data_IF_045227828725
#
_entry.id   IF_045227828725
#
_cell.length_a   1.000
_cell.length_b   1.000
_cell.length_c   1.000
_cell.angle_alpha   90.00
_cell.angle_beta   90.00
_cell.angle_gamma   90.00
#
_symmetry.space_group_name_H-M   'P 1'
#
loop_
_entity.id
_entity.type
_entity.pdbx_description
1 polymer ?
#
# COMPACT_ATOMS: atom_id res chain seq x y z
N UNK A 1 -23.67 19.08 7.37
CA UNK A 1 -22.63 20.34 6.56
C UNK A 1 -22.05 19.03 5.43
N UNK A 2 -22.05 19.79 4.17
CA UNK A 2 -21.62 19.01 3.07
C UNK A 2 -20.24 19.26 2.94
N UNK A 3 -19.46 18.10 2.95
CA UNK A 3 -17.71 18.35 3.09
C UNK A 3 -17.70 18.57 1.72
N UNK A 4 -17.24 19.37 1.25
CA UNK A 4 -17.27 20.07 -0.78
C UNK A 4 -15.49 19.82 -0.68
N UNK A 5 -14.80 18.23 -0.88
CA UNK A 5 -13.27 18.29 -1.08
C UNK A 5 -13.05 18.63 -2.51
N UNK A 6 -12.36 19.45 -2.75
CA UNK A 6 -11.78 19.93 -4.25
C UNK A 6 -10.40 20.38 -3.39
N UNK A 7 -8.95 19.73 -3.94
CA UNK A 7 -8.43 19.46 -5.23
C UNK A 7 -7.00 18.76 -5.02
N UNK A 8 -7.03 17.35 -5.20
CA UNK A 8 -5.67 16.81 -5.24
C UNK A 8 -6.08 15.12 -5.50
N UNK A 9 -6.06 15.19 -6.71
CA UNK A 9 -6.30 13.64 -6.80
C UNK A 9 -5.01 12.66 -7.25
N UNK A 10 -3.99 12.09 -6.66
CA UNK A 10 -3.30 11.39 -7.23
C UNK A 10 -3.86 10.48 -8.79
N UNK A 11 -2.50 10.53 -9.93
CA UNK A 11 -2.60 9.94 -11.18
C UNK A 11 -3.74 9.10 -11.06
N UNK A 12 -3.75 8.53 -12.29
CA UNK A 12 -5.48 7.98 -12.78
C UNK A 12 -4.64 6.55 -12.60
N UNK A 13 -5.55 6.09 -11.62
CA UNK A 13 -5.40 4.48 -11.62
C UNK A 13 -6.81 4.22 -11.60
N UNK A 14 -6.87 2.93 -12.35
CA UNK A 14 -8.26 2.19 -12.94
C UNK A 14 -8.31 2.63 -13.82
N UNK A 15 -7.36 3.23 -15.07
CA UNK A 15 -7.46 3.63 -16.22
C UNK A 15 -6.88 2.31 -17.78
N UNK A 16 -6.15 1.38 -17.16
CA UNK A 16 -5.81 0.08 -18.04
C UNK A 16 -7.20 -0.91 -18.35
N UNK A 17 -6.58 -0.97 -20.09
CA UNK A 17 -7.86 -1.52 -20.69
C UNK A 17 -7.68 -3.26 -20.23
N UNK A 18 -6.35 -3.47 -20.10
CA UNK A 18 -5.68 -5.21 -20.02
C UNK A 18 -5.55 -5.05 -18.66
N UNK A 19 -5.66 -5.79 -17.62
CA UNK A 19 -5.23 -6.53 -16.87
C UNK A 19 -3.66 -6.74 -16.62
N UNK A 20 -3.20 -5.61 -15.89
CA UNK A 20 -1.73 -5.59 -15.75
C UNK A 20 -0.59 -6.71 -15.72
N UNK A 21 -1.48 -7.25 -13.96
CA UNK A 21 -1.00 -8.28 -13.57
C UNK A 21 -1.21 -9.73 -14.45
N UNK A 22 -2.23 -10.08 -15.10
CA UNK A 22 -2.59 -11.31 -16.04
C UNK A 22 -1.54 -11.30 -17.02
N UNK A 23 -1.35 -9.93 -17.66
CA UNK A 23 -0.37 -9.76 -18.98
C UNK A 23 1.31 -9.79 -18.27
N UNK A 24 1.77 -9.26 -16.92
CA UNK A 24 2.97 -9.78 -16.58
C UNK A 24 2.97 -10.65 -16.12
N UNK A 25 2.40 -11.76 -15.58
CA UNK A 25 2.72 -13.02 -14.85
C UNK A 25 2.22 -14.11 -15.84
N UNK A 26 1.42 -13.96 -16.75
CA UNK A 26 0.84 -14.98 -17.54
C UNK A 26 0.85 -14.32 -19.31
N UNK A 27 1.50 -13.37 -19.39
CA UNK A 27 1.43 -13.04 -21.05
C UNK A 27 -0.49 -12.98 -21.31
N UNK A 28 -1.35 -13.23 -20.57
CA UNK A 28 -3.19 -13.44 -20.98
C UNK A 28 -3.36 -11.97 -21.22
N UNK A 29 -3.76 -11.76 -21.89
CA UNK A 29 -4.24 -10.46 -22.36
C UNK A 29 -5.48 -10.41 -21.62
N UNK A 30 -6.48 -9.89 -20.42
CA UNK A 30 -7.63 -9.92 -20.06
C UNK A 30 -8.01 -8.99 -20.06
N UNK A 31 -9.25 -8.22 -20.87
CA UNK A 31 -9.85 -6.88 -21.26
C UNK A 31 -10.92 -6.68 -19.57
N UNK A 32 -10.67 -5.60 -18.89
CA UNK A 32 -11.00 -4.98 -17.90
C UNK A 32 -12.34 -3.85 -18.58
N UNK A 33 -11.92 -3.92 -19.79
CA UNK A 33 -13.57 -2.77 -20.18
C UNK A 33 -14.00 -3.33 -21.19
N UNK A 34 -14.67 -2.57 -22.04
CA UNK A 34 -15.26 -2.34 -23.15
C UNK A 34 -16.37 -3.54 -23.50
N UNK A 35 -16.58 -4.15 -24.74
CA UNK A 35 -17.55 -4.99 -25.33
C UNK A 35 -16.64 -6.55 -24.35
N UNK A 36 -15.73 -6.84 -24.71
CA UNK A 36 -14.78 -7.74 -24.61
C UNK A 36 -14.52 -8.46 -23.31
N UNK A 37 -14.57 -7.57 -22.63
CA UNK A 37 -15.07 -7.59 -20.96
C UNK A 37 -16.55 -8.43 -20.54
N UNK A 38 -17.30 -8.29 -21.10
CA UNK A 38 -18.54 -9.09 -20.49
C UNK A 38 -18.42 -9.96 -20.61
N UNK A 39 -18.41 -11.32 -21.59
CA UNK A 39 -18.36 -12.45 -21.09
C UNK A 39 -17.45 -12.68 -19.99
N UNK A 40 -16.41 -12.25 -19.19
CA UNK A 40 -15.35 -12.73 -18.41
C UNK A 40 -15.93 -11.91 -17.22
N UNK A 41 -16.74 -10.52 -17.13
CA UNK A 41 -17.64 -10.67 -16.36
C UNK A 41 -18.79 -11.67 -15.50
N UNK A 42 -19.40 -12.21 -16.36
CA UNK A 42 -20.39 -13.14 -16.37
C UNK A 42 -19.74 -14.31 -15.70
N UNK A 43 -18.41 -14.68 -15.64
CA UNK A 43 -17.58 -15.47 -15.34
C UNK A 43 -17.05 -15.01 -14.12
N UNK A 44 -17.38 -13.97 -13.18
CA UNK A 44 -16.67 -13.04 -12.03
C UNK A 44 -15.15 -12.81 -12.06
N UNK A 45 -15.29 -12.41 -13.48
CA UNK A 45 -13.36 -11.82 -13.70
C UNK A 45 -13.88 -10.67 -14.08
N UNK A 46 -13.73 -9.78 -12.64
CA UNK A 46 -14.16 -8.34 -12.68
C UNK A 46 -12.65 -7.75 -12.46
N UNK A 47 -13.07 -6.05 -12.25
CA UNK A 47 -11.54 -5.24 -11.38
C UNK A 47 -11.45 -5.95 -10.33
N UNK A 48 -10.39 -5.80 -9.65
CA UNK A 48 -9.94 -6.41 -8.41
C UNK A 48 -10.16 -4.74 -7.02
N UNK A 49 -10.37 -5.61 -6.17
CA UNK A 49 -10.66 -4.84 -5.08
C UNK A 49 -9.20 -3.72 -4.52
N UNK A 50 -8.22 -4.50 -4.63
CA UNK A 50 -6.59 -4.09 -4.15
C UNK A 50 -6.13 -3.79 -5.41
N UNK A 51 -6.49 -3.25 -6.61
CA UNK A 51 -6.04 -2.28 -7.76
C UNK A 51 -6.72 -2.39 -8.76
N UNK A 52 -7.51 -1.45 -9.22
CA UNK A 52 -8.46 -1.74 -10.30
C UNK A 52 -7.90 -1.76 -11.85
N UNK A 53 -6.05 -1.90 -11.76
CA UNK A 53 -5.62 -2.05 -12.94
C UNK A 53 -5.32 -3.24 -12.97
N UNK A 54 -5.60 -4.45 -11.91
CA UNK A 54 -5.88 -6.01 -12.18
C UNK A 54 -7.01 -6.57 -12.05
N UNK A 55 -7.24 -7.40 -12.42
CA UNK A 55 -8.68 -8.49 -12.37
C UNK A 55 -8.67 -9.02 -11.23
N UNK A 56 -9.67 -10.07 -10.47
CA UNK A 56 -10.07 -10.98 -10.18
C UNK A 56 -9.02 -12.09 -10.11
N UNK A 57 -9.15 -12.66 -11.13
CA UNK A 57 -8.33 -13.77 -11.04
C UNK A 57 -6.91 -13.34 -10.44
N UNK A 58 -6.18 -12.15 -10.79
CA UNK A 58 -4.95 -11.89 -9.99
C UNK A 58 -4.80 -11.88 -8.51
N UNK A 59 -6.09 -11.56 -8.06
CA UNK A 59 -6.42 -11.11 -6.55
C UNK A 59 -6.88 -12.94 -6.31
N UNK A 60 -7.54 -13.27 -6.49
CA UNK A 60 -8.28 -14.98 -5.66
C UNK A 60 -7.89 -16.23 -6.79
N UNK A 61 -6.95 -16.60 -7.70
CA UNK A 61 -6.50 -17.14 -8.50
C UNK A 61 -4.85 -18.06 -8.51
N UNK A 62 -4.14 -17.01 -7.22
CA UNK A 62 -3.08 -16.92 -7.27
C UNK A 62 -2.46 -19.07 -7.27
N UNK A 63 -2.92 -19.85 -6.46
CA UNK A 63 -2.50 -21.64 -7.08
C UNK A 63 -2.99 -21.86 -8.39
N UNK A 64 -4.35 -21.24 -8.88
CA UNK A 64 -4.38 -21.55 -10.45
C UNK A 64 -3.49 -21.00 -11.48
N UNK A 65 -3.08 -20.24 -11.15
CA UNK A 65 -2.59 -18.68 -12.02
C UNK A 65 -1.16 -19.60 -11.69
N UNK A 66 -0.54 -19.32 -10.92
CA UNK A 66 1.21 -20.20 -10.11
C UNK A 66 1.35 -22.00 -9.77
N UNK A 67 0.44 -22.34 -10.23
CA UNK A 67 0.91 -24.24 -9.61
C UNK A 67 1.39 -24.02 -8.91
N UNK A 68 1.40 -23.12 -8.04
CA UNK A 68 2.34 -22.81 -6.99
C UNK A 68 1.32 -22.05 -5.47
N UNK A 69 1.76 -22.79 -4.51
CA UNK A 69 1.04 -22.11 -3.45
C UNK A 69 1.64 -20.95 -2.83
N UNK A 70 3.06 -20.43 -3.40
CA UNK A 70 3.56 -19.64 -2.52
C UNK A 70 5.04 -19.45 -3.55
N UNK A 71 5.40 -18.46 -3.55
CA UNK A 71 6.52 -18.07 -4.45
C UNK A 71 7.12 -16.72 -3.60
N UNK A 72 8.59 -17.39 -3.86
CA UNK A 72 9.77 -15.99 -3.38
C UNK A 72 9.96 -14.95 -4.77
N UNK A 73 9.59 -13.88 -4.03
CA UNK A 73 9.80 -12.81 -5.03
C UNK A 73 10.89 -11.58 -4.18
N UNK A 74 11.74 -10.53 -4.47
CA UNK A 74 11.74 -9.56 -4.32
C UNK A 74 10.83 -8.18 -4.39
N UNK A 75 10.16 -7.85 -3.44
CA UNK A 75 9.12 -7.09 -3.27
C UNK A 75 9.42 -6.19 -2.83
N UNK A 76 8.65 -4.70 -2.29
CA UNK A 76 9.05 -3.72 -1.41
C UNK A 76 7.23 -3.65 -0.61
N UNK A 77 7.61 -3.65 0.55
CA UNK A 77 6.14 -3.75 1.89
C UNK A 77 5.99 -2.46 2.23
N UNK A 78 5.01 -1.35 1.73
CA UNK A 78 4.83 -0.16 2.68
C UNK A 78 3.26 -0.66 3.56
N UNK A 79 3.67 -0.20 4.64
CA UNK A 79 2.75 0.12 5.85
C UNK A 79 2.52 1.52 5.82
N UNK A 80 1.25 1.83 6.19
CA UNK A 80 1.04 3.34 6.78
C UNK A 80 -0.33 3.53 7.68
N UNK A 81 -0.20 4.05 8.53
CA UNK A 81 -1.20 4.44 9.57
C UNK A 81 -1.31 5.58 10.46
N UNK A 82 -2.60 5.94 10.83
CA UNK A 82 -3.61 6.89 11.68
C UNK A 82 -2.46 6.93 12.60
N UNK A 83 -1.75 8.47 12.72
CA UNK A 83 -1.28 8.40 14.03
C UNK A 83 -2.01 9.61 15.18
N UNK A 84 -2.12 8.90 16.24
CA UNK A 84 -3.27 9.62 16.95
C UNK A 84 -4.86 9.05 17.10
N UNK A 85 -4.81 7.87 16.32
CA UNK A 85 -6.26 7.40 15.98
C UNK A 85 -6.45 7.07 17.63
N UNK A 86 -5.76 6.03 18.09
CA UNK A 86 -6.25 5.36 19.67
C UNK A 86 -6.93 6.40 20.45
N UNK A 87 -6.01 7.49 20.97
CA UNK A 87 -6.77 8.91 21.47
C UNK A 87 -7.84 8.97 21.05
N UNK A 88 -8.01 9.20 19.43
CA UNK A 88 -9.36 9.93 18.78
C UNK A 88 -10.36 9.21 18.96
N UNK A 89 -9.61 7.84 18.95
CA UNK A 89 -11.22 6.49 19.30
C UNK A 89 -12.10 6.70 20.30
N UNK A 90 -11.22 7.47 21.41
CA UNK A 90 -11.95 7.64 22.62
C UNK A 90 -12.80 8.90 22.99
N UNK A 91 -12.62 9.92 22.03
CA UNK A 91 -13.19 10.84 21.90
C UNK A 91 -14.17 11.45 20.83
N UNK A 92 -14.19 10.57 20.07
CA UNK A 92 -15.65 11.04 18.91
C UNK A 92 -16.37 9.59 18.28
N UNK A 93 -17.42 9.63 18.10
CA UNK A 93 -18.40 8.70 18.02
C UNK A 93 -18.14 7.94 16.79
N UNK A 94 -18.13 6.82 16.69
CA UNK A 94 -17.62 5.24 15.82
C UNK A 94 -18.55 5.75 14.33
N UNK A 95 -19.23 6.65 14.37
CA UNK A 95 -19.51 6.63 12.31
C UNK A 95 -18.62 8.08 12.30
N UNK A 96 -18.17 8.99 13.16
CA UNK A 96 -17.49 9.93 12.58
C UNK A 96 -16.06 9.31 12.40
N UNK A 97 -15.78 8.34 13.23
CA UNK A 97 -14.58 7.68 13.07
C UNK A 97 -14.43 6.81 12.15
N UNK A 98 -15.00 6.06 12.09
CA UNK A 98 -15.23 5.30 10.34
C UNK A 98 -15.46 6.15 9.49
N UNK A 99 -15.65 7.32 9.12
CA UNK A 99 -15.73 8.40 8.43
C UNK A 99 -14.07 8.94 7.98
N UNK A 100 -13.57 9.03 8.99
CA UNK A 100 -12.02 9.40 9.32
C UNK A 100 -11.12 8.46 8.21
N UNK A 101 -11.72 7.15 8.85
CA UNK A 101 -11.00 5.88 8.50
C UNK A 101 -11.19 5.69 7.10
N UNK A 102 -12.48 5.46 6.79
CA UNK A 102 -12.58 5.53 5.28
C UNK A 102 -11.80 6.64 4.07
N UNK A 103 -11.93 7.15 4.73
CA UNK A 103 -11.44 9.01 4.17
C UNK A 103 -9.79 8.61 3.83
N UNK A 104 -8.99 8.27 4.71
CA UNK A 104 -7.30 7.95 4.58
C UNK A 104 -7.59 6.54 3.65
N UNK A 105 -8.17 5.95 3.91
CA UNK A 105 -7.99 4.21 3.26
C UNK A 105 -8.34 5.04 1.81
N UNK A 106 -9.20 5.52 1.26
CA UNK A 106 -9.74 5.68 0.01
C UNK A 106 -8.50 6.60 -0.61
N UNK A 107 -8.23 7.72 0.38
CA UNK A 107 -6.98 8.31 -0.45
C UNK A 107 -5.83 7.75 -0.74
N UNK A 108 -5.39 6.63 0.52
CA UNK A 108 -3.63 6.00 0.31
C UNK A 108 -3.93 4.61 -0.52
N UNK A 109 -5.07 4.34 -1.01
CA UNK A 109 -5.74 2.82 -1.95
C UNK A 109 -4.73 3.98 -3.15
N UNK A 110 -5.92 5.19 -3.44
CA UNK A 110 -5.69 6.10 -4.28
C UNK A 110 -3.95 6.31 -4.74
N UNK A 111 -3.37 6.61 -3.92
CA UNK A 111 -1.56 6.99 -3.59
C UNK A 111 -1.49 5.56 -4.12
N UNK A 112 -1.50 4.58 -3.58
CA UNK A 112 -1.04 3.29 -3.94
C UNK A 112 -0.86 2.27 -5.47
N UNK A 113 -2.30 2.69 -5.80
CA UNK A 113 -2.53 2.37 -7.22
C UNK A 113 -2.20 3.51 -8.16
N UNK A 114 -2.10 4.24 -8.18
CA UNK A 114 -1.18 5.45 -9.30
C UNK A 114 0.23 5.36 -9.24
N UNK A 115 1.27 4.51 -8.13
CA UNK A 115 2.08 4.00 -8.31
C UNK A 115 2.03 2.54 -8.49
N UNK A 116 1.09 1.92 -8.91
CA UNK A 116 1.07 0.61 -9.39
C UNK A 116 1.22 -0.56 -8.27
N UNK A 117 1.16 -0.44 -7.23
CA UNK A 117 1.00 -1.09 -5.77
C UNK A 117 -0.61 -1.77 -5.58
N UNK A 118 -0.37 -2.85 -4.89
CA UNK A 118 -1.29 -3.47 -4.39
C UNK A 118 -1.72 -3.46 -3.02
N UNK A 119 -2.94 -2.83 -2.60
CA UNK A 119 -3.28 -2.95 -1.35
C UNK A 119 -3.74 -3.99 -0.72
N UNK A 120 -3.12 -5.07 0.10
CA UNK A 120 -3.09 -6.11 0.56
C UNK A 120 -4.37 -6.43 1.26
N UNK A 121 -3.56 -5.73 2.68
CA UNK A 121 -5.08 -5.67 3.65
C UNK A 121 -5.13 -4.45 4.41
N UNK A 122 -6.03 -4.15 4.75
CA UNK A 122 -6.69 -3.17 5.27
C UNK A 122 -6.49 -3.71 7.20
N UNK A 123 -6.47 -2.70 7.88
CA UNK A 123 -6.26 -3.63 9.48
C UNK A 123 -6.45 -2.40 10.55
N UNK A 124 -7.53 -1.94 10.67
CA UNK A 124 -8.33 -0.33 11.84
C UNK A 124 -8.25 0.32 10.33
N UNK A 125 -7.37 1.08 11.10
CA UNK A 125 -7.13 2.58 10.71
C UNK A 125 -5.12 2.40 9.76
N UNK A 126 -5.00 1.49 9.94
CA UNK A 126 -3.77 1.15 8.66
C UNK A 126 -3.84 0.79 7.45
N UNK A 127 -2.99 0.08 6.36
CA UNK A 127 -2.78 -1.00 5.57
C UNK A 127 -1.46 -0.99 4.91
N UNK A 128 -1.37 -2.24 4.56
CA UNK A 128 -0.52 -3.02 4.05
C UNK A 128 -0.53 -2.72 2.41
N UNK A 129 0.49 -2.33 1.71
CA UNK A 129 0.56 -2.52 0.27
C UNK A 129 2.21 -3.32 0.14
N UNK A 130 1.49 -4.12 -1.50
CA UNK A 130 3.21 -4.70 -2.06
C UNK A 130 3.25 -4.35 -3.37
N UNK A 131 4.24 -3.67 -3.72
CA UNK A 131 5.02 -3.33 -4.87
C UNK A 131 5.80 -4.78 -5.40
N UNK A 132 6.29 -4.56 -6.72
CA UNK A 132 6.76 -5.50 -7.88
C UNK A 132 5.73 -7.37 -7.58
N UNK A 133 4.18 -7.10 -6.85
CA UNK A 133 3.16 -8.55 -7.55
C UNK A 133 2.10 -8.25 -7.22
N UNK A 134 1.09 -8.38 -8.38
CA UNK A 134 1.90 -9.24 -9.60
C UNK A 134 1.58 -8.34 -10.52
N UNK A 135 1.64 -6.82 -10.64
CA UNK A 135 2.22 -5.87 -11.45
C UNK A 135 3.81 -6.13 -11.44
N UNK A 136 4.71 -6.10 -12.42
CA UNK A 136 5.66 -6.25 -12.35
C UNK A 136 6.68 -4.96 -12.54
N UNK A 137 7.40 -4.20 -12.15
CA UNK A 137 8.07 -3.47 -11.16
C UNK A 137 9.50 -3.25 -11.09
N UNK A 138 10.63 -3.10 -12.11
CA UNK A 138 11.54 -3.35 -11.71
C UNK A 138 11.87 -1.63 -10.71
N UNK A 139 11.59 -0.30 -11.13
CA UNK A 139 11.73 -0.06 -9.69
C UNK A 139 10.77 0.37 -8.54
N UNK A 140 10.25 -0.99 -8.05
CA UNK A 140 9.43 -1.13 -7.20
C UNK A 140 9.80 -0.25 -5.63
N UNK A 141 10.84 -0.35 -5.52
CA UNK A 141 11.33 0.40 -4.23
C UNK A 141 10.77 1.68 -4.62
N UNK A 142 11.39 2.53 -5.88
CA UNK A 142 11.21 3.78 -6.06
C UNK A 142 9.11 4.05 -6.04
N UNK A 143 8.65 3.52 -6.53
CA UNK A 143 7.00 3.49 -6.22
C UNK A 143 6.64 3.70 -5.12
N UNK A 144 7.18 2.45 -4.08
CA UNK A 144 6.46 2.44 -2.50
C UNK A 144 7.14 3.89 -2.20
N UNK A 145 8.48 4.63 -2.23
CA UNK A 145 8.81 5.72 -1.87
C UNK A 145 7.92 6.39 -2.14
N UNK A 146 7.59 6.58 -3.64
CA UNK A 146 6.84 7.90 -4.21
C UNK A 146 4.89 7.63 -3.59
N UNK A 147 4.50 6.56 -3.42
CA UNK A 147 3.23 6.11 -3.19
C UNK A 147 3.25 6.90 -1.56
N UNK A 148 4.26 6.37 -0.53
CA UNK A 148 4.37 7.18 0.57
C UNK A 148 4.11 8.73 0.61
N UNK A 149 5.37 8.95 -0.33
CA UNK A 149 5.64 10.57 -0.70
C UNK A 149 3.65 10.95 -0.24
N UNK A 150 3.21 10.71 -2.09
CA UNK A 150 1.30 10.55 -1.94
C UNK A 150 0.85 10.82 -1.11
N UNK A 151 1.05 9.48 -0.28
CA UNK A 151 0.15 9.32 1.32
C UNK A 151 -0.05 10.27 1.85
N UNK A 152 1.30 10.73 2.27
CA UNK A 152 1.53 11.94 3.26
C UNK A 152 0.75 13.30 2.63
N UNK A 153 0.93 13.39 0.95
CA UNK A 153 0.72 14.53 0.61
C UNK A 153 -1.13 15.01 0.99
N UNK A 154 -1.96 13.85 0.34
CA UNK A 154 -3.05 13.71 0.06
C UNK A 154 -3.91 13.15 1.01
N UNK A 155 -3.40 12.13 1.59
CA UNK A 155 -4.03 11.75 3.19
C UNK A 155 -3.97 13.05 4.14
N UNK A 156 -2.56 13.59 4.18
CA UNK A 156 -2.42 14.86 5.51
C UNK A 156 -3.06 15.99 5.01
N UNK A 157 -3.94 16.42 3.82
CA UNK A 157 -4.46 17.65 3.05
C UNK A 157 -5.62 17.07 3.48
N UNK A 158 -6.50 15.67 3.35
CA UNK A 158 -7.67 15.31 3.77
C UNK A 158 -7.91 15.73 5.29
N UNK A 159 -6.84 14.92 5.79
CA UNK A 159 -7.16 15.25 8.10
C UNK A 159 -6.79 16.08 7.75
N UNK A 160 -6.41 17.16 7.62
CA UNK A 160 -5.69 18.73 7.91
C UNK A 160 -7.51 19.77 7.94
N UNK A 161 -7.97 18.97 6.89
CA UNK A 161 -9.19 19.81 7.01
C UNK A 161 -10.17 19.73 7.59
N UNK A 162 -10.27 18.05 8.39
CA UNK A 162 -11.10 17.90 9.70
C UNK A 162 -11.16 18.74 10.58
N UNK A 163 -12.31 19.22 11.04
CA UNK A 163 -11.91 20.18 12.56
C UNK A 163 -12.67 19.01 13.64
N UNK A 164 -11.89 18.36 13.76
CA UNK A 164 -11.66 17.33 15.50
C UNK A 164 -10.91 17.59 16.73
N UNK A 165 -10.50 18.89 16.10
CA UNK A 165 -9.90 19.43 17.39
C UNK A 165 -8.28 19.25 17.67
N UNK A 166 -7.65 18.66 17.11
CA UNK A 166 -6.50 18.11 16.88
C UNK A 166 -5.64 17.77 15.61
N UNK A 167 -4.09 17.85 15.29
CA UNK A 167 -3.86 17.54 13.91
C UNK A 167 -3.61 16.15 13.90
N UNK A 168 -4.20 15.48 13.12
CA UNK A 168 -3.42 14.08 12.29
C UNK A 168 -2.52 14.19 11.76
N UNK A 169 -1.97 12.95 11.70
CA UNK A 169 -0.97 12.86 10.66
C UNK A 169 -0.87 11.01 10.32
N UNK A 170 0.11 11.12 9.74
CA UNK A 170 0.57 9.75 9.31
C UNK A 170 2.01 9.39 8.85
N UNK A 171 2.16 8.10 9.71
CA UNK A 171 3.51 7.41 9.66
C UNK A 171 3.26 6.66 8.88
N UNK A 172 4.51 6.53 8.24
CA UNK A 172 4.59 5.50 6.50
C UNK A 172 5.99 4.98 7.32
N UNK A 173 6.10 3.33 7.11
CA UNK A 173 7.08 2.34 7.13
C UNK A 173 7.35 1.64 5.33
N UNK A 174 8.56 1.26 4.82
CA UNK A 174 8.74 1.07 4.06
C UNK A 174 10.16 0.38 3.49
N UNK A 175 10.65 -1.30 3.31
CA UNK A 175 10.90 -2.13 3.41
C UNK A 175 11.21 -2.84 2.10
N UNK A 176 12.38 -3.20 1.58
CA UNK A 176 12.79 -3.85 0.58
C UNK A 176 13.35 -5.30 0.82
N UNK A 177 12.97 -6.50 0.22
CA UNK A 177 13.21 -7.87 0.24
C UNK A 177 12.69 -8.74 -0.32
N UNK A 178 13.36 -9.94 0.02
CA UNK A 178 12.75 -11.45 -0.57
C UNK A 178 11.61 -11.61 0.11
N UNK A 179 10.15 -11.54 0.02
CA UNK A 179 9.12 -12.29 0.55
C UNK A 179 8.73 -13.13 0.17
N UNK A 180 7.90 -14.15 0.67
CA UNK A 180 6.98 -14.99 0.84
C UNK A 180 5.56 -14.68 0.30
N UNK A 181 4.98 -15.09 -0.68
CA UNK A 181 3.75 -14.74 -1.45
C UNK A 181 3.23 -15.83 -1.43
N UNK A 182 1.75 -15.98 -1.35
CA UNK A 182 0.87 -16.97 -1.67
C UNK A 182 -0.31 -16.91 -0.76
N UNK A 183 -0.98 -17.75 -0.78
CA UNK A 183 -2.14 -18.44 -0.51
C UNK A 183 -2.36 -19.44 1.07
N UNK A 184 -1.94 -18.41 2.35
CA UNK A 184 -1.55 -19.13 3.22
C UNK A 184 -3.29 -19.38 4.38
N UNK A 185 -4.29 -19.37 3.99
CA UNK A 185 -5.59 -20.07 4.56
C UNK A 185 -6.31 -20.45 3.62
N UNK A 186 -6.89 -21.85 4.05
CA UNK A 186 -7.41 -22.92 3.27
C UNK A 186 -8.71 -22.42 2.66
N UNK A 187 -9.43 -21.26 3.87
CA UNK A 187 -10.61 -20.80 3.81
C UNK A 187 -10.76 -19.36 3.47
N UNK A 188 -9.95 -18.76 2.86
CA UNK A 188 -9.51 -17.26 2.81
C UNK A 188 -8.51 -17.43 1.30
N UNK A 189 -8.91 -17.43 0.09
CA UNK A 189 -7.96 -17.04 -0.75
C UNK A 189 -7.49 -16.12 -1.29
N UNK A 190 -7.30 -15.34 -0.73
CA UNK A 190 -6.61 -13.98 -0.73
C UNK A 190 -4.71 -14.19 -0.48
N UNK A 191 -4.33 -14.20 -1.77
CA UNK A 191 -2.78 -14.19 -1.46
C UNK A 191 -2.41 -12.90 -0.62
N UNK A 192 -1.36 -12.85 -0.34
CA UNK A 192 -0.80 -12.12 0.77
C UNK A 192 0.76 -12.48 0.66
N UNK A 193 1.76 -11.33 1.29
CA UNK A 193 3.24 -11.60 1.30
C UNK A 193 3.11 -12.00 3.12
N UNK A 194 4.41 -12.67 3.30
CA UNK A 194 4.52 -13.06 4.82
C UNK A 194 6.12 -12.98 4.75
N UNK A 195 6.45 -13.11 6.31
CA UNK A 195 8.32 -13.22 6.30
C UNK A 195 8.69 -12.25 7.35
N UNK A 196 9.90 -11.96 7.02
CA UNK A 196 10.82 -11.12 8.04
C UNK A 196 10.85 -9.70 7.30
N UNK A 197 10.61 -9.45 5.91
CA UNK A 197 10.07 -7.97 4.97
C UNK A 197 8.93 -7.15 5.35
N UNK A 198 7.85 -7.95 5.85
CA UNK A 198 6.81 -7.37 6.10
C UNK A 198 6.35 -7.21 7.15
N UNK A 199 7.25 -7.93 8.43
CA UNK A 199 7.49 -7.52 9.75
C UNK A 199 8.44 -6.37 9.92
N UNK A 200 9.21 -6.51 9.07
CA UNK A 200 10.33 -5.30 9.23
C UNK A 200 9.58 -4.26 8.99
N UNK A 201 8.77 -3.89 7.77
CA UNK A 201 8.26 -2.89 7.44
C UNK A 201 7.47 -2.22 8.47
N UNK A 202 6.68 -3.22 9.10
CA UNK A 202 4.98 -2.74 9.85
C UNK A 202 6.04 -2.32 11.14
N UNK A 203 7.60 -2.67 11.83
CA UNK A 203 8.10 -1.96 13.05
C UNK A 203 8.70 -1.15 12.39
N UNK A 204 9.00 -0.54 11.12
CA UNK A 204 9.73 0.54 10.61
C UNK A 204 8.26 1.77 10.95
N UNK A 205 7.06 1.40 10.05
CA UNK A 205 6.23 2.18 10.34
C UNK A 205 5.39 2.39 11.63
N UNK A 206 5.80 1.26 12.53
CA UNK A 206 5.19 1.81 13.83
C UNK A 206 6.39 2.78 14.23
N UNK A 207 7.67 2.95 14.13
CA UNK A 207 8.27 4.10 14.90
C UNK A 207 8.10 5.28 13.83
N UNK A 208 7.67 5.34 12.97
CA UNK A 208 7.13 6.59 12.17
C UNK A 208 6.50 7.63 12.90
N UNK A 209 7.00 8.95 12.98
CA UNK A 209 5.90 10.11 13.76
C UNK A 209 5.05 10.71 12.61
N UNK A 210 4.07 11.54 13.02
CA UNK A 210 3.20 11.78 12.36
C UNK A 210 4.08 13.29 11.37
N UNK A 211 3.50 12.36 9.84
CA UNK A 211 4.56 12.88 8.68
C UNK A 211 5.41 12.40 8.23
N UNK A 212 5.83 11.50 9.13
CA UNK A 212 7.52 10.75 8.56
C UNK A 212 7.12 9.52 7.75
N UNK A 213 7.71 9.28 7.10
CA UNK A 213 8.39 8.07 6.12
C UNK A 213 9.59 7.47 6.31
N UNK A 214 9.84 6.51 7.29
CA UNK A 214 10.72 5.81 7.83
C UNK A 214 11.14 4.60 6.19
N UNK A 215 12.27 4.88 5.50
CA UNK A 215 12.44 4.05 4.78
C UNK A 215 13.91 2.95 4.90
N UNK A 216 13.67 1.48 4.98
CA UNK A 216 15.11 0.56 5.23
C UNK A 216 16.22 1.41 4.46
N UNK A 217 17.42 0.76 5.10
CA UNK A 217 18.59 0.65 3.94
C UNK A 217 18.51 0.07 2.57
N UNK A 218 18.40 -1.00 2.86
CA UNK A 218 17.66 -2.06 1.53
C UNK A 218 16.98 -1.18 0.17
N UNK A 219 15.67 -0.63 0.66
CA UNK A 219 15.35 0.35 0.26
C UNK A 219 15.59 1.57 -0.72
N UNK A 220 16.22 2.10 0.54
CA UNK A 220 17.44 3.16 0.08
C UNK A 220 18.35 2.90 -1.25
N UNK A 221 19.34 1.67 -1.02
CA UNK A 221 20.08 1.64 -1.78
C UNK A 221 19.83 1.23 -3.37
N UNK A 222 18.09 0.87 -3.64
CA UNK A 222 17.41 0.50 -4.96
C UNK A 222 16.94 1.94 -5.50
N UNK A 223 16.37 2.60 -4.30
CA UNK A 223 15.93 4.25 -5.25
C UNK A 223 17.37 5.42 -4.73
N UNK A 224 18.40 5.65 -4.27
CA UNK A 224 19.20 6.05 -3.88
C UNK A 224 19.32 8.17 -4.17
N UNK A 225 18.41 8.21 -5.60
CA UNK A 225 17.95 9.82 -6.11
C UNK A 225 16.46 10.11 -5.29
N UNK A 226 16.23 9.38 -4.33
CA UNK A 226 14.70 9.72 -3.91
C UNK A 226 15.27 9.99 -2.61
N UNK A 227 16.65 10.08 -2.07
CA UNK A 227 16.85 9.75 -0.31
C UNK A 227 17.87 10.91 -0.28
N UNK A 228 18.22 12.02 -1.02
CA UNK A 228 19.30 12.87 -1.20
C UNK A 228 18.58 13.99 0.05
N UNK A 229 19.66 14.62 0.81
CA UNK A 229 19.01 14.89 2.48
C UNK A 229 18.96 14.59 3.23
N UNK A 230 18.31 13.24 3.53
CA UNK A 230 17.44 12.81 4.23
C UNK A 230 18.46 12.18 5.96
N UNK A 231 17.90 12.43 6.48
CA UNK A 231 18.26 12.51 7.84
C UNK A 231 18.70 10.69 8.35
N UNK A 232 19.56 10.13 8.77
CA UNK A 232 19.44 8.50 9.21
C UNK A 232 18.96 8.36 10.75
N UNK A 233 18.47 7.87 10.44
CA UNK A 233 17.97 7.36 11.94
C UNK A 233 18.66 5.49 12.58
N UNK A 234 19.06 5.54 13.77
CA UNK A 234 19.56 4.20 14.18
C UNK A 234 17.76 3.73 14.86
N UNK A 235 17.62 2.53 14.99
CA UNK A 235 15.76 2.48 15.45
C UNK A 235 16.06 1.19 15.63
N UNK A 236 15.77 0.89 17.67
CA UNK A 236 16.04 -0.40 18.11
C UNK A 236 14.16 -1.11 17.91
N UNK A 237 14.22 -1.79 16.97
CA UNK A 237 12.83 -2.71 16.45
C UNK A 237 13.01 -3.87 17.30
N UNK A 238 11.53 -4.02 17.95
CA UNK A 238 10.66 -4.95 18.87
C UNK A 238 11.31 -6.21 18.41
N UNK A 239 12.45 -7.53 18.42
CA UNK A 239 12.22 -8.28 18.20
C UNK A 239 13.60 -8.46 17.46
N UNK A 240 14.55 -7.34 17.19
CA UNK A 240 15.71 -7.40 16.28
C UNK A 240 16.75 -6.83 17.38
N UNK A 241 17.81 -7.86 17.35
CA UNK A 241 18.83 -7.42 18.39
C UNK A 241 19.91 -6.43 17.98
N UNK A 242 20.10 -6.13 16.82
CA UNK A 242 21.05 -5.25 16.25
C UNK A 242 20.59 -3.88 15.60
N UNK A 243 20.30 -2.67 16.38
CA UNK A 243 19.88 -1.60 15.41
C UNK A 243 19.25 -1.37 14.08
N UNK A 244 18.68 -1.12 13.89
CA UNK A 244 17.99 -1.19 12.04
C UNK A 244 18.59 0.55 11.65
N UNK A 245 19.34 0.75 10.51
CA UNK A 245 19.55 2.18 9.83
C UNK A 245 18.30 2.58 8.66
N UNK A 246 17.53 3.43 8.93
CA UNK A 246 16.56 3.85 8.42
C UNK A 246 16.78 5.37 7.91
N UNK A 247 16.15 5.65 6.73
CA UNK A 247 16.45 7.19 5.91
C UNK A 247 14.95 7.91 6.46
N UNK A 248 14.98 9.05 7.06
CA UNK A 248 13.99 9.78 7.38
C UNK A 248 13.14 10.40 6.15
N UNK A 249 12.35 10.53 5.34
CA UNK A 249 11.62 11.38 4.56
C UNK A 249 10.55 12.27 5.52
N UNK A 250 10.62 13.67 4.99
CA UNK A 250 9.74 14.10 5.24
C UNK A 250 8.75 14.60 4.16
N UNK A 251 7.72 14.91 4.21
CA UNK A 251 7.17 15.78 2.83
C UNK A 251 6.24 17.27 3.30
N UNK A 252 7.59 18.20 2.86
CA UNK A 252 7.21 19.44 2.99
C UNK A 252 5.75 20.24 2.01
#
# INVERSE_FOLDING_TARGET
MAISVISGQPARSGSAGICRGCWDQMLMPIPLRGPLSLPLRAFGITRSKMNPDICTICERSFQYVKKQRHITAGATILFADIRGYTGLSERIGAIELSQIVSLFQDRAAQAIWANDGIVNKQMGDGLMAIFNFPIKRADHAAAAIMAGKDIQRYCGEALAALDIGQPLGIGVGIHTGDVQIGEFSSFHSDFTAIGGVVNQAARLESQAAPGEILVSLETTLQAPELMGGTEARSLSLKGIEQPVEARVLRVV
#
